data_IF_200900158335
#
_entry.id   IF_200900158335
#
_cell.length_a   1.000
_cell.length_b   1.000
_cell.length_c   1.000
_cell.angle_alpha   90.00
_cell.angle_beta   90.00
_cell.angle_gamma   90.00
#
_symmetry.space_group_name_H-M   'P 1'
#
loop_
_entity.id
_entity.type
_entity.pdbx_description
1 polymer ?
#
# COMPACT_ATOMS: atom_id res chain seq x y z
N UNK A 1 -53.80 -12.47 42.74
CA UNK A 1 -52.52 -12.69 42.09
C UNK A 1 -51.40 -12.31 42.14
N UNK A 2 -50.56 -13.68 42.77
CA UNK A 2 -49.18 -12.62 42.93
C UNK A 2 -48.14 -12.54 41.47
N UNK A 3 -48.18 -11.04 41.53
CA UNK A 3 -47.14 -10.04 40.48
C UNK A 3 -45.71 -11.07 41.25
N UNK A 4 -45.01 -11.68 40.68
CA UNK A 4 -43.61 -11.94 40.87
C UNK A 4 -43.27 -11.23 40.14
N UNK A 5 -42.21 -10.15 41.10
CA UNK A 5 -41.07 -9.03 40.29
C UNK A 5 -39.90 -9.80 40.76
N UNK A 6 -39.30 -10.69 39.73
CA UNK A 6 -37.64 -10.87 39.56
C UNK A 6 -36.94 -9.49 39.39
N UNK A 7 -36.23 -9.32 40.41
CA UNK A 7 -35.30 -8.06 40.79
C UNK A 7 -33.92 -9.09 40.17
N UNK A 8 -33.42 -8.80 38.73
CA UNK A 8 -32.78 -9.19 38.23
C UNK A 8 -31.01 -8.74 39.18
N UNK A 9 -30.71 -9.24 39.73
CA UNK A 9 -29.51 -8.68 40.01
C UNK A 9 -27.80 -9.38 39.36
N UNK A 10 -27.09 -8.15 38.43
CA UNK A 10 -26.25 -8.09 38.13
C UNK A 10 -24.83 -7.82 38.75
N UNK A 11 -23.65 -8.75 39.45
CA UNK A 11 -22.37 -8.40 39.63
C UNK A 11 -21.55 -8.41 38.42
N UNK A 12 -21.11 -7.49 38.48
CA UNK A 12 -19.73 -7.16 37.57
C UNK A 12 -18.73 -7.55 38.47
N UNK A 13 -17.13 -7.78 37.74
CA UNK A 13 -16.32 -8.01 38.29
C UNK A 13 -15.15 -6.93 38.71
N UNK A 14 -16.44 -5.78 39.38
CA UNK A 14 -15.69 -4.83 40.15
C UNK A 14 -16.32 -3.96 40.59
N UNK A 15 -17.26 -4.76 41.90
CA UNK A 15 -17.86 -3.61 42.88
C UNK A 15 -19.09 -2.70 42.63
N UNK A 16 -19.31 -2.45 41.16
CA UNK A 16 -20.89 -1.46 40.75
C UNK A 16 -22.13 -2.30 40.61
N UNK A 17 -22.92 -2.01 42.08
CA UNK A 17 -24.28 -2.18 41.61
C UNK A 17 -25.12 -1.44 40.87
N UNK A 18 -25.66 -2.16 39.79
CA UNK A 18 -26.55 -1.24 38.93
C UNK A 18 -28.11 -1.77 39.22
N UNK A 19 -28.61 -0.81 39.78
CA UNK A 19 -30.18 -0.87 40.16
C UNK A 19 -31.21 -0.40 38.87
N UNK A 20 -31.86 -0.91 38.09
CA UNK A 20 -33.06 -0.18 37.33
C UNK A 20 -34.18 0.53 38.79
N UNK A 21 -34.47 1.67 38.42
CA UNK A 21 -35.19 2.40 39.36
C UNK A 21 -36.38 2.60 38.71
N UNK A 22 -37.64 2.32 38.10
CA UNK A 22 -38.96 2.90 37.73
C UNK A 22 -39.57 3.39 38.75
N UNK A 23 -38.98 4.89 38.77
CA UNK A 23 -40.04 5.81 39.72
C UNK A 23 -41.07 5.11 40.87
N UNK A 24 -40.33 5.05 41.83
CA UNK A 24 -40.97 5.24 43.53
C UNK A 24 -40.47 5.83 44.73
N UNK A 25 -40.47 6.79 44.76
CA UNK A 25 -40.22 7.52 46.02
C UNK A 25 -39.75 6.70 47.09
N UNK A 26 -38.88 6.21 47.94
CA UNK A 26 -38.75 5.81 49.39
C UNK A 26 -37.24 6.38 50.04
N UNK A 27 -36.66 7.03 50.79
CA UNK A 27 -35.59 7.72 50.89
C UNK A 27 -35.47 6.53 51.86
N UNK A 28 -34.24 5.76 52.00
CA UNK A 28 -32.73 5.97 53.04
C UNK A 28 -31.12 5.73 52.30
N UNK A 29 -30.72 6.01 53.43
CA UNK A 29 -29.50 6.83 53.26
C UNK A 29 -28.54 5.20 52.69
N UNK A 30 -28.20 5.67 51.32
CA UNK A 30 -26.35 4.95 51.21
C UNK A 30 -26.06 5.91 49.78
N UNK A 31 -25.08 6.39 49.82
CA UNK A 31 -24.20 7.45 49.16
C UNK A 31 -24.30 6.33 47.66
N UNK A 32 -24.89 6.23 47.16
CA UNK A 32 -25.57 5.81 45.81
C UNK A 32 -25.14 7.25 44.42
N UNK A 33 -24.15 6.72 44.10
CA UNK A 33 -23.83 7.72 42.73
C UNK A 33 -25.21 7.25 41.81
N UNK A 34 -26.30 7.96 41.93
CA UNK A 34 -26.92 7.71 40.69
C UNK A 34 -26.46 8.36 39.20
N UNK A 35 -25.73 7.45 39.12
CA UNK A 35 -25.66 7.25 37.01
C UNK A 35 -26.61 7.75 36.40
N UNK A 36 -27.14 8.64 35.88
CA UNK A 36 -28.25 8.28 35.42
C UNK A 36 -27.89 8.40 33.73
N UNK A 37 -27.52 7.06 33.60
CA UNK A 37 -27.42 6.04 32.13
C UNK A 37 -28.49 6.64 31.46
N UNK A 38 -28.58 7.10 30.14
CA UNK A 38 -29.87 7.27 29.45
C UNK A 38 -30.04 6.01 28.79
N UNK A 39 -31.55 5.24 28.22
CA UNK A 39 -31.62 3.96 28.10
C UNK A 39 -31.10 3.23 26.83
N UNK A 40 -30.94 4.05 25.95
CA UNK A 40 -30.07 4.14 24.60
C UNK A 40 -28.60 3.40 25.14
N UNK A 41 -27.95 4.23 25.56
CA UNK A 41 -26.73 3.72 26.92
C UNK A 41 -26.73 2.46 26.82
N UNK A 42 -27.85 2.12 27.91
CA UNK A 42 -27.59 1.22 28.49
C UNK A 42 -27.98 0.20 27.83
N UNK A 43 -28.90 -0.03 26.17
CA UNK A 43 -29.56 -0.51 25.49
C UNK A 43 -28.00 -1.18 24.93
N UNK A 44 -27.37 -0.12 24.16
CA UNK A 44 -26.08 -0.94 23.84
C UNK A 44 -24.86 -1.08 24.28
N UNK A 45 -24.80 -1.17 26.07
CA UNK A 45 -24.20 -2.10 26.57
C UNK A 45 -24.17 -2.99 26.69
N UNK A 46 -25.86 -3.74 26.95
CA UNK A 46 -25.85 -4.80 27.10
C UNK A 46 -26.03 -5.48 25.75
N UNK A 47 -26.16 -4.79 24.15
CA UNK A 47 -26.07 -5.34 23.39
C UNK A 47 -24.38 -5.64 22.85
N UNK A 48 -23.36 -5.00 23.05
CA UNK A 48 -21.92 -5.20 23.39
C UNK A 48 -21.34 -6.37 23.86
N UNK A 49 -22.27 -6.65 25.51
CA UNK A 49 -22.28 -7.81 26.63
C UNK A 49 -23.06 -9.20 25.47
N UNK A 50 -23.70 -9.09 24.65
CA UNK A 50 -24.67 -10.32 24.18
C UNK A 50 -23.94 -10.67 22.79
N UNK A 51 -23.69 -9.91 21.89
CA UNK A 51 -23.22 -10.50 20.56
C UNK A 51 -22.11 -10.78 20.36
N UNK A 52 -22.35 -12.25 19.17
CA UNK A 52 -20.66 -12.37 19.06
C UNK A 52 -19.63 -11.45 18.28
N UNK A 53 -18.20 -11.10 19.38
CA UNK A 53 -17.36 -10.82 18.48
C UNK A 53 -17.08 -11.11 17.02
N UNK A 54 -17.29 -10.36 16.07
CA UNK A 54 -17.33 -10.31 14.74
C UNK A 54 -16.68 -9.66 14.11
N UNK A 55 -15.90 -9.24 13.50
CA UNK A 55 -14.88 -8.10 12.48
C UNK A 55 -15.55 -7.65 11.47
N UNK A 56 -16.21 -6.76 11.26
CA UNK A 56 -16.96 -6.18 10.14
C UNK A 56 -16.41 -5.47 9.25
N UNK A 57 -15.24 -4.63 9.43
CA UNK A 57 -14.41 -4.03 9.00
C UNK A 57 -13.39 -4.67 8.26
N UNK A 58 -12.99 -4.24 6.88
CA UNK A 58 -11.76 -4.93 5.92
C UNK A 58 -11.31 -3.94 5.70
N UNK A 59 -10.07 -4.01 5.38
CA UNK A 59 -9.26 -3.06 5.18
C UNK A 59 -9.32 -2.87 3.55
N UNK A 60 -9.19 -3.84 2.99
CA UNK A 60 -9.52 -4.79 1.68
C UNK A 60 -10.05 -5.84 1.67
N UNK A 61 -10.95 -6.10 0.33
CA UNK A 61 -11.28 -7.66 0.00
C UNK A 61 -10.77 -8.49 -1.32
N UNK A 62 -9.91 -7.39 -1.67
CA UNK A 62 -9.22 -7.58 -3.44
C UNK A 62 -10.42 -7.48 -4.63
N UNK A 63 -11.58 -6.81 -3.82
CA UNK A 63 -12.92 -6.58 -5.17
C UNK A 63 -12.79 -5.37 -5.94
N UNK A 64 -11.77 -4.58 -5.66
CA UNK A 64 -11.53 -3.22 -6.30
C UNK A 64 -10.80 -4.33 -7.98
N UNK A 65 -11.85 -3.70 -9.21
CA UNK A 65 -11.85 -3.89 -10.30
C UNK A 65 -11.28 -2.76 -11.47
N UNK A 66 -10.49 -2.50 -12.28
CA UNK A 66 -10.41 -1.21 -12.92
C UNK A 66 -11.06 -1.27 -13.75
N UNK A 67 -12.08 -0.58 -14.49
CA UNK A 67 -13.27 -0.42 -15.29
C UNK A 67 -12.74 -0.32 -16.66
N UNK A 68 -11.92 0.01 -16.99
CA UNK A 68 -10.82 0.74 -18.13
C UNK A 68 -9.96 -0.13 -18.36
N UNK A 69 -9.59 -1.20 -17.55
CA UNK A 69 -8.27 -2.55 -17.85
C UNK A 69 -9.74 -3.79 -18.05
N UNK A 70 -10.82 -3.72 -17.53
CA UNK A 70 -11.78 -4.56 -17.86
C UNK A 70 -12.03 -4.77 -19.61
N UNK A 71 -12.53 -3.23 -19.62
CA UNK A 71 -13.08 -2.95 -20.98
C UNK A 71 -12.17 -3.47 -22.21
N UNK A 72 -10.41 -2.92 -21.96
CA UNK A 72 -9.33 -2.92 -22.76
C UNK A 72 -9.34 -4.89 -22.80
N UNK A 73 -9.10 -5.38 -21.73
CA UNK A 73 -9.03 -6.44 -22.39
C UNK A 73 -10.73 -7.32 -23.00
N UNK A 74 -11.72 -7.12 -23.09
CA UNK A 74 -12.88 -7.44 -23.17
C UNK A 74 -12.39 -7.21 -24.63
N UNK A 75 -12.33 -5.74 -24.99
CA UNK A 75 -12.51 -5.32 -26.38
C UNK A 75 -11.25 -5.96 -27.31
N UNK A 76 -9.95 -6.62 -26.72
CA UNK A 76 -9.23 -7.06 -27.76
C UNK A 76 -9.79 -8.85 -27.82
N UNK A 77 -9.82 -9.05 -26.42
CA UNK A 77 -10.52 -11.01 -26.50
C UNK A 77 -11.40 -10.76 -27.80
N UNK A 78 -12.62 -9.87 -27.90
CA UNK A 78 -13.52 -9.83 -28.82
C UNK A 78 -12.61 -9.82 -30.13
N UNK A 79 -11.94 -8.75 -30.27
CA UNK A 79 -11.51 -8.29 -31.88
C UNK A 79 -10.85 -9.67 -32.08
N UNK A 80 -9.71 -10.39 -31.65
CA UNK A 80 -9.03 -11.50 -31.73
C UNK A 80 -9.31 -12.86 -31.91
N UNK A 81 -10.70 -12.96 -31.09
CA UNK A 81 -11.28 -14.10 -31.17
C UNK A 81 -12.17 -13.88 -32.90
N UNK A 82 -12.79 -13.15 -32.99
CA UNK A 82 -13.12 -12.90 -34.14
C UNK A 82 -12.49 -12.78 -35.53
N UNK A 83 -11.55 -12.02 -35.18
CA UNK A 83 -10.24 -12.19 -36.52
C UNK A 83 -9.77 -13.53 -36.59
N UNK A 84 -9.36 -14.16 -35.68
CA UNK A 84 -8.99 -15.91 -35.60
C UNK A 84 -9.81 -16.80 -36.53
N UNK A 85 -11.40 -16.42 -35.88
CA UNK A 85 -12.50 -17.17 -36.86
C UNK A 85 -12.33 -16.94 -37.94
N UNK A 86 -11.88 -16.00 -39.04
CA UNK A 86 -12.30 -15.09 -40.27
C UNK A 86 -10.87 -15.32 -40.78
N UNK A 87 -9.50 -15.57 -39.99
CA UNK A 87 -8.01 -15.87 -40.37
C UNK A 87 -7.93 -17.24 -40.68
N UNK A 88 -8.91 -18.64 -40.13
CA UNK A 88 -9.49 -20.11 -40.30
C UNK A 88 -9.94 -20.64 -41.83
N UNK A 89 -10.74 -19.30 -42.29
CA UNK A 89 -11.24 -19.31 -43.77
C UNK A 89 -10.53 -19.40 -44.78
N UNK A 90 -9.07 -18.86 -44.53
CA UNK A 90 -8.05 -19.41 -45.73
C UNK A 90 -7.29 -20.86 -45.62
N UNK A 91 -7.29 -20.89 -47.50
CA UNK A 91 -6.69 -22.10 -47.41
C UNK A 91 -5.21 -22.36 -46.48
N UNK A 92 -4.88 -21.14 -46.14
CA UNK A 92 -3.08 -21.48 -45.61
C UNK A 92 -3.15 -20.04 -44.68
N UNK A 93 -3.70 -20.26 -42.79
CA UNK A 93 -4.42 -19.01 -42.41
C UNK A 93 -3.09 -18.57 -42.04
N UNK A 94 -1.72 -19.32 -41.83
CA UNK A 94 -0.80 -18.94 -41.53
C UNK A 94 0.23 -17.50 -42.66
N UNK A 95 -0.12 -17.88 -43.40
CA UNK A 95 0.52 -17.45 -44.72
C UNK A 95 -0.51 -16.08 -44.98
N UNK A 96 -1.92 -16.43 -44.86
CA UNK A 96 -2.24 -15.05 -44.94
C UNK A 96 -1.80 -14.00 -43.76
N UNK A 97 -2.29 -14.82 -42.76
CA UNK A 97 -1.55 -13.62 -41.66
C UNK A 97 -0.21 -12.87 -41.93
N UNK A 98 0.80 -13.84 -42.18
CA UNK A 98 1.86 -12.87 -42.56
C UNK A 98 1.98 -12.15 -43.64
N UNK A 99 1.01 -12.26 -44.65
CA UNK A 99 1.05 -11.36 -45.75
C UNK A 99 0.60 -10.30 -45.41
N UNK A 100 -0.86 -10.46 -45.07
CA UNK A 100 -1.58 -9.33 -44.15
C UNK A 100 -0.99 -8.05 -43.58
N UNK A 101 0.54 -8.72 -42.59
CA UNK A 101 1.14 -7.81 -41.98
C UNK A 101 2.75 -7.52 -42.64
N UNK A 102 3.26 -8.10 -43.30
CA UNK A 102 4.47 -8.02 -44.14
C UNK A 102 4.42 -7.72 -45.64
N UNK A 103 3.49 -7.89 -46.43
CA UNK A 103 3.81 -8.01 -47.80
C UNK A 103 2.77 -6.31 -48.38
N UNK A 104 3.46 -5.51 -48.12
CA UNK A 104 2.31 -4.32 -48.82
C UNK A 104 1.74 -4.44 -50.09
N UNK A 105 1.89 -5.68 -51.05
CA UNK A 105 1.58 -5.78 -52.42
C UNK A 105 -0.16 -6.99 -51.91
N UNK A 106 -0.06 -7.21 -51.01
CA UNK A 106 -1.10 -7.99 -50.71
C UNK A 106 -2.22 -7.11 -50.30
N UNK A 107 -3.74 -7.75 -51.21
CA UNK A 107 -4.81 -7.55 -50.44
C UNK A 107 -5.17 -7.20 -48.80
N UNK A 108 -4.94 -7.73 -48.26
CA UNK A 108 -5.87 -7.49 -46.86
C UNK A 108 -4.23 -7.00 -45.69
N UNK A 109 -3.39 -5.98 -46.78
CA UNK A 109 -2.15 -5.43 -45.87
C UNK A 109 -2.48 -4.67 -45.00
N UNK A 110 -2.16 -4.31 -43.71
CA UNK A 110 -3.02 -3.59 -42.81
C UNK A 110 -2.02 -2.06 -42.93
N UNK A 111 -2.36 -1.52 -44.11
CA UNK A 111 -1.68 -0.29 -44.66
C UNK A 111 -1.81 1.17 -43.45
N UNK A 112 -3.25 1.34 -42.94
CA UNK A 112 -3.49 1.94 -41.77
C UNK A 112 -2.61 2.02 -40.58
N UNK A 113 -1.80 1.11 -40.08
CA UNK A 113 -1.03 -0.13 -38.90
C UNK A 113 0.35 1.28 -39.66
N UNK A 114 0.99 1.66 -38.22
CA UNK A 114 2.60 1.48 -38.46
C UNK A 114 3.37 0.19 -38.34
N UNK A 115 4.85 0.18 -38.39
CA UNK A 115 5.39 -1.01 -38.26
C UNK A 115 5.33 -1.70 -37.20
N UNK A 116 5.59 -1.02 -35.54
CA UNK A 116 4.93 -1.48 -34.32
C UNK A 116 3.46 -2.19 -34.17
N UNK A 117 2.82 -1.56 -34.43
CA UNK A 117 1.20 -1.91 -34.10
C UNK A 117 1.22 -3.39 -35.46
N UNK A 118 1.58 -3.31 -37.11
CA UNK A 118 1.55 -4.47 -37.24
C UNK A 118 2.77 -5.29 -36.92
N UNK A 119 3.18 -5.75 -36.39
CA UNK A 119 4.67 -6.53 -35.69
C UNK A 119 3.39 -6.89 -34.34
N UNK A 120 2.69 -6.06 -33.45
CA UNK A 120 2.02 -6.26 -32.26
C UNK A 120 0.32 -7.32 -32.40
N UNK A 121 0.16 -6.55 -33.70
CA UNK A 121 -1.20 -7.57 -34.41
C UNK A 121 -0.70 -9.09 -35.04
N UNK A 122 0.43 -8.75 -35.54
CA UNK A 122 1.20 -10.22 -36.42
C UNK A 122 1.49 -11.37 -35.00
N UNK A 123 1.67 -10.62 -34.11
CA UNK A 123 1.99 -11.71 -32.95
C UNK A 123 0.59 -11.96 -32.19
N UNK A 124 -0.12 -11.08 -31.68
CA UNK A 124 -1.41 -11.25 -31.42
C UNK A 124 -2.33 -12.70 -32.36
N UNK A 125 -2.62 -12.15 -33.53
CA UNK A 125 -3.23 -13.10 -34.52
C UNK A 125 -2.80 -14.23 -34.50
N UNK A 126 -1.21 -14.73 -34.64
CA UNK A 126 -0.26 -15.13 -34.69
C UNK A 126 -0.22 -16.61 -33.76
N UNK A 127 -0.16 -15.91 -31.94
CA UNK A 127 -0.40 -16.45 -30.97
C UNK A 127 -2.18 -17.42 -31.08
N UNK A 128 -3.24 -16.41 -31.31
CA UNK A 128 -4.33 -16.95 -31.35
C UNK A 128 -4.56 -17.93 -32.18
N UNK A 129 -3.75 -18.00 -33.40
CA UNK A 129 -4.20 -19.14 -34.50
C UNK A 129 -3.44 -20.39 -33.90
N UNK A 130 -2.26 -20.35 -33.07
CA UNK A 130 -1.42 -21.51 -32.18
C UNK A 130 -2.43 -22.16 -30.66
N UNK A 131 -3.73 -21.49 -30.94
CA UNK A 131 -3.56 -21.68 -29.68
C UNK A 131 -3.17 -21.14 -28.07
N UNK A 132 -2.10 -20.35 -28.36
CA UNK A 132 -1.60 -19.83 -27.25
C UNK A 132 -2.26 -18.55 -26.56
N UNK A 133 -2.11 -18.65 -25.29
CA UNK A 133 -2.41 -17.09 -24.74
C UNK A 133 -1.25 -16.37 -24.76
N UNK A 134 -1.53 -15.16 -24.93
CA UNK A 134 -0.49 -13.81 -25.35
C UNK A 134 -0.89 -12.85 -24.46
N UNK A 135 0.19 -12.16 -23.31
CA UNK A 135 -0.34 -10.81 -22.83
C UNK A 135 -0.79 -9.33 -23.77
N UNK A 136 -2.03 -8.93 -23.50
CA UNK A 136 -2.42 -7.87 -24.53
C UNK A 136 -1.66 -6.74 -24.16
N UNK A 137 -1.06 -5.87 -25.17
CA UNK A 137 -0.25 -4.93 -25.47
C UNK A 137 -1.31 -3.58 -25.55
N UNK A 138 -0.73 -2.68 -25.03
CA UNK A 138 -1.30 -1.21 -24.78
C UNK A 138 -1.08 -0.23 -25.63
N UNK A 139 -0.09 -0.74 -26.66
CA UNK A 139 0.31 -0.29 -27.49
C UNK A 139 -0.17 -1.01 -28.68
N UNK A 140 -1.60 -1.82 -28.31
CA UNK A 140 -2.09 -2.77 -30.31
C UNK A 140 -3.14 -1.41 -31.10
N UNK A 141 -3.15 -1.29 -31.87
CA UNK A 141 -3.36 -0.84 -32.97
C UNK A 141 -5.20 -0.78 -32.46
N UNK A 142 -5.66 -1.36 -32.03
CA UNK A 142 -7.09 -2.14 -31.90
C UNK A 142 -7.84 -1.13 -30.37
N UNK A 143 -6.56 -0.69 -29.66
CA UNK A 143 -7.31 -0.22 -28.23
C UNK A 143 -6.41 1.33 -28.50
N UNK A 144 -5.66 1.56 -29.13
CA UNK A 144 -4.95 3.05 -29.65
C UNK A 144 -5.79 4.33 -29.10
N UNK A 145 -7.23 3.99 -28.81
CA UNK A 145 -8.21 5.24 -28.81
C UNK A 145 -9.03 5.13 -27.92
N UNK A 146 -9.11 4.01 -27.28
CA UNK A 146 -9.34 3.86 -25.69
C UNK A 146 -8.33 4.45 -24.33
N UNK A 147 -8.93 5.26 -23.55
CA UNK A 147 -8.50 5.54 -22.21
C UNK A 147 -7.25 4.89 -21.83
N UNK A 148 -6.49 5.52 -21.72
CA UNK A 148 -4.94 5.14 -21.01
C UNK A 148 -5.34 5.20 -19.73
N UNK A 149 -4.48 3.94 -19.36
CA UNK A 149 -4.78 3.50 -17.68
C UNK A 149 -3.36 3.58 -17.14
N UNK A 150 -3.29 4.60 -15.79
CA UNK A 150 -1.72 4.51 -15.54
C UNK A 150 -1.92 4.09 -13.81
N UNK A 151 -1.10 3.52 -13.65
CA UNK A 151 -1.16 3.09 -11.99
C UNK A 151 -0.86 4.24 -10.90
N UNK A 152 -0.74 5.00 -10.79
CA UNK A 152 -0.55 6.08 -9.92
C UNK A 152 -2.33 6.40 -9.90
N UNK A 153 -2.62 6.71 -10.97
CA UNK A 153 -4.02 7.05 -10.69
C UNK A 153 -5.29 5.72 -10.64
N UNK A 154 -4.88 4.65 -10.78
CA UNK A 154 -5.36 3.33 -10.63
C UNK A 154 -5.40 2.69 -9.25
N UNK A 155 -4.04 2.77 -8.43
CA UNK A 155 -4.16 2.79 -7.20
C UNK A 155 -4.80 3.96 -6.38
N UNK A 156 -4.65 4.87 -6.81
CA UNK A 156 -5.62 6.23 -6.19
C UNK A 156 -6.95 5.90 -5.82
N UNK A 157 -7.48 5.33 -7.08
CA UNK A 157 -8.99 4.74 -7.67
C UNK A 157 -9.07 3.87 -6.54
N UNK A 158 -8.42 2.59 -6.50
CA UNK A 158 -8.38 1.91 -5.55
C UNK A 158 -8.28 1.86 -4.32
N UNK A 159 -7.61 2.94 -3.63
CA UNK A 159 -7.86 3.67 -2.28
C UNK A 159 -8.84 4.19 -1.85
N UNK A 160 -9.51 5.19 -3.11
CA UNK A 160 -10.54 5.63 -2.78
C UNK A 160 -11.89 4.54 -2.72
N UNK A 161 -11.63 3.84 -3.46
CA UNK A 161 -13.01 2.32 -3.62
C UNK A 161 -12.92 1.89 -2.35
N UNK A 162 -11.82 1.58 -1.52
CA UNK A 162 -11.77 0.76 -0.46
C UNK A 162 -12.02 1.64 0.52
N UNK A 163 -11.55 2.72 0.98
CA UNK A 163 -12.06 3.93 1.61
C UNK A 163 -13.84 4.19 1.45
N UNK A 164 -14.18 3.94 0.40
CA UNK A 164 -15.64 3.23 0.63
C UNK A 164 -16.49 2.65 1.15
N UNK A 165 -15.55 1.52 0.97
CA UNK A 165 -16.20 -0.11 1.47
C UNK A 165 -15.96 0.24 3.48
N UNK A 166 -14.74 0.66 3.73
CA UNK A 166 -14.35 0.99 5.21
C UNK A 166 -15.54 2.07 5.54
N UNK A 167 -15.92 2.92 5.27
CA UNK A 167 -17.24 3.98 5.76
C UNK A 167 -18.37 3.20 5.68
N UNK A 168 -18.80 2.13 4.25
CA UNK A 168 -19.75 1.21 4.86
C UNK A 168 -19.74 0.71 5.43
N UNK A 169 -18.88 -0.08 5.93
CA UNK A 169 -18.78 -1.06 6.90
C UNK A 169 -18.68 -0.84 8.38
N UNK A 170 -18.25 0.57 8.20
CA UNK A 170 -18.13 1.10 9.72
C UNK A 170 -19.97 1.68 9.96
N UNK A 171 -20.19 2.08 9.22
CA UNK A 171 -21.55 2.34 9.52
C UNK A 171 -22.59 1.04 9.87
N UNK A 172 -22.31 -0.09 9.21
CA UNK A 172 -23.05 -1.07 9.69
C UNK A 172 -22.62 -1.41 11.30
N UNK A 173 -21.63 -1.43 11.10
CA UNK A 173 -20.74 -1.07 12.85
C UNK A 173 -21.67 -0.68 13.96
N UNK A 174 -21.76 0.76 13.51
CA UNK A 174 -22.80 1.58 14.37
C UNK A 174 -23.77 1.37 14.33
N UNK A 175 -24.70 1.26 13.45
CA UNK A 175 -26.38 0.29 13.08
C UNK A 175 -26.44 -1.00 14.36
N UNK A 176 -25.49 -1.87 14.05
CA UNK A 176 -25.30 -3.36 14.40
C UNK A 176 -25.42 -2.76 16.19
N UNK A 177 -24.58 -1.74 16.24
CA UNK A 177 -24.77 -1.24 17.99
C UNK A 177 -26.00 -0.04 18.56
N UNK A 178 -26.66 0.33 17.44
CA UNK A 178 -27.70 1.36 17.71
C UNK A 178 -26.86 2.97 18.03
N UNK A 179 -25.59 3.06 17.73
CA UNK A 179 -25.15 4.14 17.86
C UNK A 179 -25.10 5.01 16.75
N UNK A 180 -25.86 6.06 17.01
CA UNK A 180 -25.87 7.78 16.29
C UNK A 180 -24.82 8.39 16.85
N UNK A 181 -23.84 9.06 15.25
CA UNK A 181 -23.42 9.89 15.70
C UNK A 181 -23.95 11.05 14.93
N UNK A 182 -23.62 12.55 15.97
CA UNK A 182 -24.33 13.50 15.63
C UNK A 182 -24.16 14.40 14.47
N UNK A 183 -24.76 14.96 13.35
CA UNK A 183 -24.15 15.58 12.24
C UNK A 183 -23.29 16.67 12.88
N UNK A 184 -22.17 16.75 11.74
CA UNK A 184 -21.10 18.11 11.93
C UNK A 184 -20.53 18.02 13.30
N UNK A 185 -19.90 16.61 13.88
CA UNK A 185 -19.23 16.24 14.66
C UNK A 185 -17.84 15.57 14.31
N UNK A 186 -16.69 16.27 14.59
CA UNK A 186 -15.39 16.00 14.06
C UNK A 186 -15.00 15.08 14.78
N UNK A 187 -14.45 13.71 14.61
CA UNK A 187 -14.09 12.53 15.07
C UNK A 187 -12.98 12.78 15.20
N UNK A 188 -11.43 12.02 15.82
CA UNK A 188 -10.42 11.58 15.36
C UNK A 188 -10.00 10.38 15.85
N UNK A 189 -10.15 9.08 15.27
CA UNK A 189 -9.58 7.52 15.64
C UNK A 189 -8.14 7.66 15.70
N UNK A 190 -7.32 7.40 16.97
CA UNK A 190 -5.71 7.18 17.42
C UNK A 190 -5.69 5.92 17.85
N UNK A 191 -4.88 5.26 16.79
CA UNK A 191 -4.82 3.59 17.30
C UNK A 191 -3.14 3.23 17.57
N UNK A 192 -3.13 2.51 18.49
CA UNK A 192 -1.98 1.81 19.49
C UNK A 192 -1.12 0.93 17.93
N UNK A 193 -0.12 0.91 17.76
CA UNK A 193 0.79 0.02 16.88
C UNK A 193 0.90 -1.24 17.14
N UNK A 194 0.74 -1.78 18.37
CA UNK A 194 0.98 -2.74 18.83
C UNK A 194 0.11 -3.47 19.81
N UNK A 195 -1.04 -2.86 20.24
CA UNK A 195 -2.33 -3.61 20.58
C UNK A 195 -3.48 -3.34 20.09
N UNK A 196 -3.48 -2.42 19.03
CA UNK A 196 -4.33 -1.66 17.68
C UNK A 196 -5.77 -1.06 18.90
N UNK A 197 -5.34 -0.98 19.68
CA UNK A 197 -6.46 -0.21 20.25
C UNK A 197 -6.71 0.75 20.45
N UNK A 198 -7.97 1.69 20.01
CA UNK A 198 -8.37 2.71 19.72
C UNK A 198 -8.79 3.99 20.71
N UNK A 199 -7.98 5.13 20.67
CA UNK A 199 -8.92 6.19 21.52
C UNK A 199 -9.68 7.31 20.58
N UNK A 200 -10.53 7.62 21.12
CA UNK A 200 -11.31 8.42 20.45
C UNK A 200 -11.02 10.03 20.99
N UNK A 201 -11.34 10.94 20.51
CA UNK A 201 -10.99 12.37 20.48
C UNK A 201 -11.75 13.62 19.59
N UNK A 202 -12.06 14.42 19.95
CA UNK A 202 -12.09 15.35 18.90
C UNK A 202 -14.19 15.66 19.43
N UNK A 203 -14.60 14.74 20.57
CA UNK A 203 -15.85 14.78 20.97
C UNK A 203 -16.08 15.26 21.69
N UNK A 204 -16.76 16.36 23.12
CA UNK A 204 -16.99 16.24 24.35
C UNK A 204 -18.00 15.30 25.18
N UNK A 205 -19.04 14.78 24.42
CA UNK A 205 -19.80 13.05 24.87
C UNK A 205 -18.49 12.39 25.23
N UNK A 206 -18.16 12.38 26.35
CA UNK A 206 -17.11 10.80 26.94
C UNK A 206 -17.95 9.62 26.76
N UNK A 207 -19.29 9.66 26.89
CA UNK A 207 -19.98 8.12 27.07
C UNK A 207 -19.97 7.78 25.16
N UNK A 208 -20.42 8.85 24.30
CA UNK A 208 -20.43 8.50 23.04
C UNK A 208 -18.74 8.22 22.52
N UNK A 209 -18.09 8.62 23.43
CA UNK A 209 -16.15 8.87 22.60
C UNK A 209 -15.74 7.24 23.49
N UNK A 210 -16.41 6.68 24.63
CA UNK A 210 -16.06 5.26 25.00
C UNK A 210 -17.10 4.27 24.47
N UNK A 211 -18.25 4.17 23.91
CA UNK A 211 -19.02 3.56 23.42
C UNK A 211 -18.00 3.89 21.95
N UNK A 212 -17.71 4.39 20.95
CA UNK A 212 -17.13 4.25 19.64
C UNK A 212 -15.94 3.40 19.77
N UNK A 213 -15.01 3.60 21.03
CA UNK A 213 -13.99 2.93 21.26
C UNK A 213 -14.63 1.06 21.86
N UNK A 214 -15.60 1.10 22.67
CA UNK A 214 -16.02 -0.07 22.99
C UNK A 214 -15.70 -1.09 21.57
N UNK A 215 -16.79 -0.33 21.04
CA UNK A 215 -17.18 -0.89 19.29
C UNK A 215 -16.21 -1.04 18.34
N UNK A 216 -15.43 0.02 17.99
CA UNK A 216 -14.00 -0.69 16.83
C UNK A 216 -12.86 -1.66 17.93
N UNK A 217 -13.09 -1.89 18.98
CA UNK A 217 -11.98 -2.30 19.54
C UNK A 217 -12.83 -3.90 20.23
N UNK A 218 -13.84 -4.33 19.34
CA UNK A 218 -14.33 -5.83 19.51
C UNK A 218 -13.55 -6.50 18.38
N UNK A 219 -13.36 -8.00 18.40
CA UNK A 219 -12.80 -8.54 17.24
C UNK A 219 -11.55 -7.93 16.62
N UNK A 220 -11.31 -7.77 15.72
CA UNK A 220 -10.01 -7.25 14.90
C UNK A 220 -10.60 -5.84 14.05
N UNK A 221 -11.57 -4.85 14.24
CA UNK A 221 -12.47 -4.39 14.20
C UNK A 221 -11.37 -2.93 13.68
N UNK A 222 -10.56 -2.38 14.84
CA UNK A 222 -9.41 -1.46 15.31
C UNK A 222 -8.35 -1.91 14.17
N UNK A 223 -7.80 -3.35 14.43
CA UNK A 223 -6.59 -3.70 13.50
C UNK A 223 -6.95 -3.30 12.28
N UNK A 224 -7.83 -3.57 11.39
CA UNK A 224 -8.59 -4.06 10.54
C UNK A 224 -8.25 -2.11 9.69
N UNK A 225 -8.96 -1.11 10.67
CA UNK A 225 -8.87 -0.24 10.51
C UNK A 225 -7.38 0.90 10.62
N UNK A 226 -6.74 0.12 11.49
CA UNK A 226 -4.94 0.85 11.18
C UNK A 226 -4.61 0.05 9.85
N UNK A 227 -4.68 -1.26 9.50
CA UNK A 227 -5.15 -1.38 8.28
C UNK A 227 -5.09 -1.05 7.20
N UNK A 228 -5.98 -0.41 7.24
CA UNK A 228 -6.59 0.47 6.20
C UNK A 228 -6.37 1.83 6.24
N UNK A 229 -5.42 2.63 7.12
CA UNK A 229 -4.75 3.52 7.44
C UNK A 229 -3.68 3.89 6.58
N UNK A 230 -3.06 2.32 7.10
CA UNK A 230 -1.29 2.40 6.77
C UNK A 230 -1.33 2.20 5.39
N UNK A 231 -2.51 1.40 4.73
CA UNK A 231 -2.49 1.04 3.12
C UNK A 231 -2.98 2.09 2.36
N UNK A 232 -3.73 2.80 2.98
CA UNK A 232 -3.91 4.28 1.84
C UNK A 232 -3.01 5.26 2.52
N UNK A 233 -1.77 5.15 3.40
CA UNK A 233 -0.67 6.19 3.19
C UNK A 233 0.02 6.47 1.87
N UNK A 234 0.49 8.04 1.61
CA UNK A 234 1.51 7.69 0.48
C UNK A 234 2.65 7.84 1.23
N UNK A 235 3.95 8.76 0.32
CA UNK A 235 5.27 8.34 1.27
C UNK A 235 5.69 9.64 1.69
N UNK A 236 5.01 10.58 1.97
CA UNK A 236 4.92 11.73 2.39
C UNK A 236 4.20 11.81 3.88
N UNK A 237 3.58 10.81 4.44
CA UNK A 237 2.78 10.97 5.32
C UNK A 237 3.34 10.69 6.51
N UNK A 238 2.98 12.33 7.53
CA UNK A 238 4.02 12.30 8.64
C UNK A 238 3.55 11.69 10.09
N UNK A 239 3.00 11.00 9.86
CA UNK A 239 2.72 9.47 10.86
C UNK A 239 3.46 8.42 10.61
N UNK A 240 4.44 8.30 9.45
CA UNK A 240 4.95 6.75 8.53
C UNK A 240 6.60 7.45 9.21
N UNK A 241 7.13 6.88 9.88
CA UNK A 241 8.60 7.45 9.80
C UNK A 241 9.24 6.10 9.74
N UNK A 242 10.30 5.71 8.63
CA UNK A 242 11.03 4.36 8.62
C UNK A 242 11.16 3.76 9.94
N UNK A 243 11.35 4.59 11.15
CA UNK A 243 12.24 4.41 12.17
C UNK A 243 10.72 3.36 12.81
N UNK A 244 9.75 4.21 13.01
CA UNK A 244 8.57 3.72 13.83
C UNK A 244 7.68 2.92 13.17
N UNK A 245 8.01 2.81 12.05
CA UNK A 245 7.55 2.08 10.77
C UNK A 245 7.79 0.23 11.16
N UNK A 246 9.48 0.32 11.22
CA UNK A 246 10.21 -0.92 11.68
C UNK A 246 10.38 -1.24 12.80
N UNK A 247 9.58 -0.35 13.84
CA UNK A 247 10.02 -0.31 15.55
C UNK A 247 8.52 -1.41 15.43
N UNK A 248 7.78 -0.84 15.03
CA UNK A 248 5.93 -1.87 15.14
C UNK A 248 6.17 -2.87 14.24
N UNK A 249 6.85 -3.01 13.24
CA UNK A 249 6.69 -4.42 12.31
C UNK A 249 7.78 -5.01 13.32
N UNK A 250 8.69 -5.31 13.57
CA UNK A 250 9.92 -6.09 14.85
C UNK A 250 8.99 -6.44 16.00
N UNK A 251 8.45 -5.46 16.36
CA UNK A 251 7.70 -5.45 17.61
C UNK A 251 6.29 -7.30 17.45
N UNK A 252 5.61 -6.80 16.25
CA UNK A 252 5.00 -8.28 15.81
C UNK A 252 5.83 -9.23 15.22
N UNK A 253 6.39 -9.57 14.64
CA UNK A 253 7.30 -10.26 14.34
C UNK A 253 7.84 -11.40 15.63
N UNK A 254 8.00 -10.60 16.15
CA UNK A 254 8.99 -10.85 17.86
C UNK A 254 7.81 -11.61 18.77
N UNK A 255 6.80 -11.08 18.76
CA UNK A 255 5.50 -11.39 19.85
C UNK A 255 5.04 -12.17 19.14
N UNK A 256 4.87 -12.86 17.98
CA UNK A 256 4.05 -13.83 16.84
C UNK A 256 5.18 -14.88 17.20
N UNK A 257 6.66 -14.41 16.87
CA UNK A 257 7.15 -16.15 17.15
C UNK A 257 8.06 -16.54 18.13
N UNK A 258 7.72 -15.98 19.36
CA UNK A 258 8.14 -15.84 20.19
C UNK A 258 7.51 -15.90 21.48
N UNK A 259 6.41 -15.16 21.83
CA UNK A 259 5.00 -15.37 22.73
C UNK A 259 5.73 -13.64 23.39
N UNK A 260 7.15 -13.06 23.26
CA UNK A 260 6.99 -11.96 24.30
C UNK A 260 7.04 -10.88 23.77
N UNK A 261 6.20 -10.13 24.41
CA UNK A 261 5.75 -8.50 24.40
C UNK A 261 7.19 -7.91 24.57
N UNK A 262 7.65 -6.68 23.10
CA UNK A 262 9.14 -6.40 23.62
C UNK A 262 9.18 -5.23 24.60
N UNK A 263 7.76 -5.08 24.96
CA UNK A 263 7.89 -3.79 26.18
C UNK A 263 8.19 -4.11 27.38
N UNK A 264 7.88 -5.59 27.59
CA UNK A 264 7.28 -6.05 29.10
C UNK A 264 9.19 -6.76 29.34
N UNK A 265 10.08 -6.40 28.44
CA UNK A 265 11.69 -7.13 28.69
C UNK A 265 12.22 -5.99 28.87
N UNK A 266 13.45 -6.16 29.54
CA UNK A 266 14.56 -5.10 29.87
C UNK A 266 16.03 -5.03 28.41
N UNK A 267 15.62 -3.84 28.53
CA UNK A 267 16.90 -3.33 26.94
C UNK A 267 18.33 -2.85 27.52
N UNK A 268 18.73 -3.62 28.04
CA UNK A 268 20.32 -3.23 28.56
C UNK A 268 20.91 -3.53 27.25
N UNK A 269 22.52 -3.29 27.13
CA UNK A 269 23.75 -2.79 26.34
C UNK A 269 23.36 -3.32 24.83
N UNK A 270 22.41 -2.88 24.74
CA UNK A 270 21.82 -3.25 22.88
C UNK A 270 21.60 -4.11 22.98
N UNK A 271 20.31 -4.44 24.09
CA UNK A 271 19.82 -6.60 24.02
C UNK A 271 18.61 -6.11 24.76
N UNK A 272 17.86 -7.32 24.51
CA UNK A 272 16.41 -7.19 24.69
C UNK A 272 16.63 -8.92 25.78
N UNK A 273 16.22 -9.04 26.90
CA UNK A 273 16.86 -9.56 28.04
C UNK A 273 14.95 -10.21 28.74
N UNK A 274 14.52 -11.47 28.36
CA UNK A 274 13.33 -11.99 29.02
C UNK A 274 14.02 -11.94 30.62
N UNK A 275 12.87 -12.06 31.76
CA UNK A 275 12.97 -12.09 32.54
C UNK A 275 13.92 -13.06 33.60
N UNK A 276 14.14 -14.11 32.51
CA UNK A 276 15.28 -14.93 33.48
C UNK A 276 16.81 -14.86 32.63
N UNK A 277 17.14 -13.46 32.16
CA UNK A 277 18.29 -12.86 31.66
C UNK A 277 18.40 -13.68 30.26
N UNK A 278 17.62 -14.38 29.09
CA UNK A 278 18.08 -14.75 28.35
C UNK A 278 18.11 -13.65 26.94
N UNK A 279 18.45 -13.84 25.83
CA UNK A 279 18.49 -12.75 25.01
C UNK A 279 17.35 -13.02 23.99
N UNK A 280 16.50 -12.39 23.42
CA UNK A 280 15.02 -12.53 22.97
C UNK A 280 15.69 -12.98 21.47
N UNK A 281 17.00 -12.61 21.01
CA UNK A 281 17.48 -12.77 19.59
C UNK A 281 18.04 -14.56 20.06
N UNK A 282 18.18 -15.19 20.58
CA UNK A 282 18.90 -16.60 20.97
C UNK A 282 17.21 -17.18 20.84
N UNK A 283 16.44 -16.32 21.50
CA UNK A 283 15.02 -17.22 21.12
C UNK A 283 13.93 -17.38 19.92
N UNK A 284 14.34 -16.24 19.48
CA UNK A 284 13.63 -15.83 18.07
C UNK A 284 14.61 -16.53 17.04
N UNK A 285 16.18 -16.85 17.28
CA UNK A 285 16.91 -17.72 16.42
C UNK A 285 15.96 -19.06 16.38
N UNK A 286 16.16 -19.89 18.05
CA UNK A 286 15.14 -20.94 17.36
C UNK A 286 13.81 -21.23 16.93
N UNK A 287 13.19 -20.38 17.36
CA UNK A 287 11.62 -20.29 16.89
C UNK A 287 11.53 -20.08 15.27
N UNK A 288 12.92 -19.65 14.63
CA UNK A 288 12.76 -19.32 13.21
C UNK A 288 13.11 -20.85 12.82
N UNK A 289 14.47 -21.55 13.24
CA UNK A 289 14.40 -23.14 13.07
C UNK A 289 13.42 -24.05 13.37
N UNK A 290 12.58 -23.88 14.06
CA UNK A 290 11.69 -24.38 14.46
C UNK A 290 10.47 -24.47 13.56
N UNK A 291 10.42 -23.38 12.74
CA UNK A 291 9.23 -22.80 11.85
C UNK A 291 9.07 -23.57 10.78
N UNK A 292 7.74 -24.11 10.67
CA UNK A 292 7.29 -24.96 9.21
C UNK A 292 6.38 -24.03 8.70
N UNK A 293 6.07 -22.39 8.64
CA UNK A 293 5.45 -21.64 8.17
C UNK A 293 6.68 -21.00 6.81
N UNK A 294 8.20 -20.69 7.25
CA UNK A 294 9.06 -20.65 6.76
C UNK A 294 9.86 -21.39 6.13
N UNK A 295 10.19 -21.42 4.41
CA UNK A 295 10.76 -22.33 3.86
C UNK A 295 12.34 -22.41 4.13
N UNK A 296 13.00 -23.92 4.50
CA UNK A 296 14.41 -23.68 4.91
C UNK A 296 15.14 -23.09 4.35
N UNK A 297 15.20 -22.50 2.87
CA UNK A 297 16.08 -22.24 2.09
C UNK A 297 16.13 -20.51 2.42
N UNK A 298 15.05 -19.89 2.90
CA UNK A 298 14.50 -18.33 3.68
C UNK A 298 15.11 -18.33 5.12
N UNK A 299 15.08 -19.23 5.88
CA UNK A 299 15.30 -19.06 7.35
C UNK A 299 16.14 -18.45 7.99
N UNK A 300 17.39 -18.37 7.32
CA UNK A 300 18.79 -17.62 7.77
C UNK A 300 18.40 -16.35 6.91
N UNK A 301 18.14 -15.66 5.77
CA UNK A 301 17.86 -14.67 5.62
C UNK A 301 16.94 -13.77 5.97
N UNK A 302 15.72 -14.37 6.48
CA UNK A 302 14.94 -13.56 7.65
C UNK A 302 15.02 -13.81 8.38
N UNK A 303 15.85 -14.49 9.66
CA UNK A 303 16.59 -14.53 10.72
C UNK A 303 17.44 -13.33 10.87
N UNK A 304 18.10 -12.76 9.44
CA UNK A 304 19.46 -11.92 9.76
C UNK A 304 18.43 -10.22 9.32
N UNK A 305 17.96 -10.65 8.80
CA UNK A 305 16.95 -9.07 8.57
C UNK A 305 16.13 -8.60 9.46
N UNK A 306 15.86 -9.49 10.59
CA UNK A 306 14.96 -9.28 11.54
C UNK A 306 15.59 -8.48 12.79
N UNK A 307 16.92 -10.31 12.85
CA UNK A 307 18.07 -9.97 14.20
C UNK A 307 18.89 -8.22 14.10
N UNK A 308 19.12 -7.61 12.54
CA UNK A 308 19.63 -6.50 12.38
C UNK A 308 18.41 -5.20 13.00
N UNK A 309 17.26 -4.78 12.74
CA UNK A 309 16.56 -4.59 13.23
C UNK A 309 15.80 -4.80 14.08
N UNK A 310 16.14 -5.53 15.34
CA UNK A 310 15.73 -5.86 16.53
C UNK A 310 16.74 -5.14 17.24
N UNK A 311 18.01 -5.48 17.01
CA UNK A 311 19.50 -5.20 17.29
C UNK A 311 19.19 -3.45 17.21
N UNK A 312 18.82 -2.64 16.21
CA UNK A 312 19.28 -1.23 16.14
C UNK A 312 18.11 -0.73 16.99
N UNK A 313 16.79 -1.26 17.43
CA UNK A 313 16.08 -0.60 17.95
C UNK A 313 16.14 -1.04 19.98
N UNK A 314 16.81 -2.10 19.96
CA UNK A 314 17.44 -2.43 21.18
C UNK A 314 18.69 -1.47 21.62
N UNK A 315 19.85 -1.14 20.55
CA UNK A 315 20.93 -0.19 20.65
C UNK A 315 20.72 1.19 20.76
N UNK A 316 19.28 1.42 20.30
CA UNK A 316 18.34 2.97 20.53
C UNK A 316 17.99 2.91 21.64
N UNK A 317 17.39 1.96 22.19
CA UNK A 317 16.48 1.84 23.62
C UNK A 317 14.80 1.68 23.16
N UNK A 318 14.01 0.67 23.24
CA UNK A 318 12.77 0.67 22.87
C UNK A 318 12.05 2.23 22.98
N UNK A 319 12.05 2.79 23.99
CA UNK A 319 11.14 3.80 24.54
C UNK A 319 11.52 4.97 23.76
N UNK A 320 12.68 5.10 22.93
CA UNK A 320 13.40 6.14 22.53
C UNK A 320 13.57 6.02 20.85
N UNK A 321 12.51 4.96 20.15
CA UNK A 321 12.79 5.10 18.88
C UNK A 321 10.80 5.21 19.17
N UNK A 322 11.03 6.23 18.27
CA UNK A 322 9.09 6.82 17.83
C UNK A 322 7.84 5.68 17.55
N UNK A 323 6.89 5.76 18.11
CA UNK A 323 5.63 4.78 18.01
C UNK A 323 5.00 5.20 16.75
N UNK A 324 4.44 4.26 16.05
CA UNK A 324 3.86 4.58 14.62
C UNK A 324 2.38 4.44 14.95
N UNK A 325 1.77 5.71 15.64
CA UNK A 325 0.66 5.81 15.88
C UNK A 325 0.26 6.61 15.07
N UNK A 326 -1.16 5.51 14.27
CA UNK A 326 -1.89 6.34 13.22
C UNK A 326 -3.12 6.90 13.36
N UNK A 327 -3.53 7.77 13.29
CA UNK A 327 -5.03 8.74 13.52
C UNK A 327 -5.81 8.79 11.96
N UNK A 328 -6.80 9.25 12.27
CA UNK A 328 -7.90 9.19 11.09
C UNK A 328 -9.02 10.02 11.69
N UNK A 329 -9.09 10.54 10.95
CA UNK A 329 -10.41 11.82 11.01
C UNK A 329 -12.03 11.36 10.76
N UNK A 330 -13.05 11.20 11.57
CA UNK A 330 -14.30 10.90 10.86
C UNK A 330 -15.51 12.45 10.74
N UNK A 331 -15.71 12.40 10.12
CA UNK A 331 -17.26 13.39 9.99
C UNK A 331 -17.89 13.38 8.77
N UNK A 332 -19.45 13.23 9.18
CA UNK A 332 -20.58 12.83 7.80
C UNK A 332 -20.53 11.63 7.50
N UNK A 333 -20.26 10.57 7.78
CA UNK A 333 -20.09 9.00 7.10
C UNK A 333 -19.35 8.65 6.27
N UNK A 334 -17.87 9.67 6.57
CA UNK A 334 -16.28 9.46 5.44
C UNK A 334 -15.35 9.72 6.62
N UNK A 335 -14.06 8.52 6.66
CA UNK A 335 -13.09 8.90 7.25
C UNK A 335 -12.37 9.98 6.35
N UNK A 336 -11.17 10.11 6.60
CA UNK A 336 -10.31 11.82 5.98
C UNK A 336 -9.05 11.13 6.55
N UNK A 337 -8.05 10.91 5.54
CA UNK A 337 -6.79 10.68 6.26
C UNK A 337 -5.53 12.01 6.85
N UNK A 338 -5.08 11.70 7.80
CA UNK A 338 -4.47 12.86 8.85
C UNK A 338 -2.63 12.71 8.09
N UNK A 339 -2.40 13.18 8.34
CA UNK A 339 -0.96 13.15 8.23
C UNK A 339 -0.15 13.47 6.54
N UNK A 340 -1.56 13.50 5.45
CA UNK A 340 -0.89 13.49 4.51
C UNK A 340 -2.03 14.35 3.34
N UNK A 341 -0.99 14.93 1.86
CA UNK A 341 -2.23 15.93 1.43
C UNK A 341 -2.82 15.50 0.61
N UNK A 342 -3.06 14.16 0.09
CA UNK A 342 -3.97 13.34 -0.95
C UNK A 342 -4.75 12.68 0.19
N UNK A 343 -6.10 13.14 0.30
CA UNK A 343 -6.70 12.65 1.25
C UNK A 343 -7.90 11.81 0.33
N UNK A 344 -8.27 10.61 0.73
CA UNK A 344 -9.06 10.05 0.23
C UNK A 344 -10.96 9.81 1.20
N UNK A 345 -10.89 10.75 1.60
CA UNK A 345 -12.57 11.24 2.53
C UNK A 345 -12.94 11.43 1.34
N UNK A 346 -14.51 11.31 1.18
CA UNK A 346 -15.31 11.57 0.52
C UNK A 346 -15.48 12.92 -0.67
N UNK A 347 -15.04 13.98 0.50
CA UNK A 347 -15.44 15.08 0.26
C UNK A 347 -13.74 15.75 -0.29
N UNK A 348 -12.86 15.19 -0.61
CA UNK A 348 -11.24 15.68 -0.31
C UNK A 348 -10.76 14.70 -2.05
N UNK A 349 -11.27 14.44 -2.86
CA UNK A 349 -11.12 13.26 -3.82
C UNK A 349 -10.99 13.78 -4.71
N UNK A 350 -10.88 15.18 -5.44
CA UNK A 350 -10.72 15.89 -6.69
C UNK A 350 -9.57 16.07 -7.36
N UNK A 351 -8.29 15.56 -6.82
CA UNK A 351 -7.04 15.78 -7.17
C UNK A 351 -6.60 14.31 -7.91
N UNK A 352 -7.29 13.38 -7.25
CA UNK A 352 -7.66 11.78 -8.78
C UNK A 352 -8.02 12.32 -9.99
N UNK A 353 -9.25 13.12 -9.53
CA UNK A 353 -9.34 13.46 -11.48
C UNK A 353 -8.71 14.48 -12.13
N UNK A 354 -7.82 15.46 -10.97
CA UNK A 354 -6.86 16.51 -11.81
C UNK A 354 -5.47 15.46 -12.23
N UNK A 355 -5.62 14.52 -11.11
CA UNK A 355 -4.43 13.80 -11.91
C UNK A 355 -4.81 13.03 -12.85
N UNK A 356 -5.80 12.09 -12.85
CA UNK A 356 -6.37 11.13 -14.33
C UNK A 356 -6.01 12.75 -15.32
N UNK A 357 -6.84 13.91 -15.27
CA UNK A 357 -6.79 14.36 -16.89
C UNK A 357 -5.63 15.34 -16.88
N UNK A 358 -4.25 15.10 -16.05
CA UNK A 358 -2.66 15.71 -15.93
C UNK A 358 -2.33 14.15 -17.19
N UNK A 359 -2.70 13.19 -17.24
CA UNK A 359 -2.36 12.71 -18.28
C UNK A 359 -2.82 12.56 -19.52
N UNK A 360 -1.70 11.79 -20.56
CA UNK A 360 -2.36 11.27 -21.57
C UNK A 360 -3.76 10.48 -21.51
N UNK A 361 -4.68 10.94 -22.70
CA UNK A 361 -6.13 10.78 -22.49
C UNK A 361 -6.27 9.14 -23.03
N UNK A 362 -5.20 8.92 -24.30
CA UNK A 362 -5.85 8.12 -24.91
C UNK A 362 -3.94 7.10 -25.17
N UNK A 363 -4.16 5.76 -25.54
CA UNK A 363 -2.81 4.81 -25.75
C UNK A 363 -2.48 5.16 -26.34
N UNK A 364 -2.97 6.00 -27.71
CA UNK A 364 -2.04 6.54 -28.52
C UNK A 364 -1.30 7.71 -28.88
N UNK A 365 -1.63 8.25 -27.69
CA UNK A 365 -1.36 9.82 -27.20
C UNK A 365 -0.23 9.05 -26.00
N UNK A 366 -0.23 8.29 -25.05
CA UNK A 366 0.44 7.88 -23.71
C UNK A 366 1.96 7.04 -25.20
N UNK A 367 1.63 6.14 -26.12
CA UNK A 367 2.39 5.57 -26.70
C UNK A 367 3.38 6.34 -27.26
N UNK A 368 2.99 7.52 -27.93
CA UNK A 368 3.59 8.36 -28.62
C UNK A 368 4.73 9.44 -27.81
N UNK A 369 5.02 9.32 -26.33
CA UNK A 369 5.96 10.08 -25.27
C UNK A 369 6.59 9.08 -25.06
N UNK A 370 6.48 7.66 -25.21
CA UNK A 370 7.95 6.99 -24.95
C UNK A 370 8.26 6.31 -26.20
N UNK A 371 7.74 6.95 -27.92
CA UNK A 371 8.97 7.54 -28.79
C UNK A 371 9.91 8.17 -28.89
N UNK A 372 10.43 8.58 -27.89
CA UNK A 372 11.87 9.31 -28.04
C UNK A 372 12.50 8.10 -28.68
N UNK A 373 12.68 8.51 -29.98
CA UNK A 373 13.59 7.28 -30.93
C UNK A 373 15.08 7.54 -30.70
N UNK A 374 15.76 7.03 -30.27
CA UNK A 374 17.39 6.58 -30.05
C UNK A 374 18.31 7.59 -30.58
N UNK A 375 18.08 8.09 -31.75
CA UNK A 375 18.47 9.34 -32.16
C UNK A 375 18.22 10.64 -31.26
N UNK A 376 17.11 10.51 -30.87
CA UNK A 376 16.83 11.62 -29.94
C UNK A 376 17.18 12.00 -28.54
N UNK A 377 17.51 10.41 -28.16
CA UNK A 377 18.37 10.40 -26.46
C UNK A 377 19.56 10.86 -27.04
N UNK A 378 19.99 10.88 -28.00
CA UNK A 378 21.87 11.04 -27.81
C UNK A 378 22.09 12.27 -28.37
N UNK A 379 21.08 13.15 -28.82
CA UNK A 379 20.58 14.45 -28.73
C UNK A 379 20.54 14.97 -27.40
N UNK A 380 19.67 14.50 -26.64
CA UNK A 380 19.58 14.62 -25.59
C UNK A 380 20.73 14.81 -24.73
N UNK A 381 21.04 13.53 -24.25
CA UNK A 381 22.03 12.97 -23.53
C UNK A 381 23.71 13.98 -24.22
N UNK A 382 23.37 14.53 -25.49
CA UNK A 382 24.95 15.48 -25.88
C UNK A 382 24.51 16.83 -25.22
N UNK A 383 23.37 17.30 -25.25
CA UNK A 383 22.71 18.82 -24.88
C UNK A 383 23.36 18.79 -23.22
N UNK A 384 22.33 17.66 -22.89
CA UNK A 384 22.53 17.70 -21.11
C UNK A 384 23.77 17.52 -20.63
N UNK A 385 25.06 16.58 -20.97
CA UNK A 385 26.22 16.65 -20.56
C UNK A 385 27.26 17.44 -21.63
N UNK A 386 26.60 18.64 -21.56
CA UNK A 386 27.35 19.34 -22.60
C UNK A 386 28.41 19.00 -23.52
N UNK A 387 28.50 18.17 -24.09
CA UNK A 387 29.49 17.57 -24.66
C UNK A 387 29.97 18.31 -25.97
N UNK A 388 29.85 19.35 -26.30
CA UNK A 388 30.44 19.78 -27.38
C UNK A 388 31.65 19.83 -27.42
N UNK A 389 32.36 19.67 -26.56
CA UNK A 389 34.59 19.19 -26.85
C UNK A 389 34.84 18.17 -26.23
N UNK A 390 33.98 16.79 -26.32
CA UNK A 390 34.62 15.55 -25.99
C UNK A 390 34.29 14.55 -26.93
N UNK A 391 35.12 14.20 -27.42
CA UNK A 391 34.86 13.36 -28.55
C UNK A 391 34.74 11.93 -28.56
N UNK A 392 33.93 10.77 -29.18
CA UNK A 392 33.95 9.93 -28.71
C UNK A 392 35.36 9.14 -28.92
N UNK A 393 36.26 9.35 -29.08
CA UNK A 393 37.58 8.86 -29.14
C UNK A 393 37.83 8.93 -27.35
N UNK A 394 38.16 9.89 -27.16
CA UNK A 394 38.66 10.22 -25.59
C UNK A 394 37.60 9.00 -24.67
N UNK A 395 36.20 8.95 -25.00
CA UNK A 395 35.73 7.69 -24.19
C UNK A 395 35.89 6.66 -24.52
N UNK A 396 36.59 6.40 -25.54
CA UNK A 396 37.08 4.87 -26.05
C UNK A 396 38.49 4.48 -25.12
N UNK A 397 38.63 5.65 -25.09
CA UNK A 397 40.39 5.43 -24.11
C UNK A 397 40.21 5.16 -23.58
N UNK A 398 39.57 5.74 -22.30
CA UNK A 398 39.06 5.69 -21.26
C UNK A 398 38.76 4.20 -20.48
N UNK A 399 37.54 3.97 -21.42
CA UNK A 399 36.57 2.47 -21.91
C UNK A 399 38.03 1.52 -21.93
N UNK A 400 38.74 1.57 -22.99
CA UNK A 400 40.26 1.00 -22.79
C UNK A 400 40.92 0.82 -21.91
N UNK A 401 40.96 1.74 -21.42
CA UNK A 401 42.18 1.67 -19.85
C UNK A 401 41.25 0.71 -18.95
N UNK A 402 39.96 0.63 -18.62
CA UNK A 402 38.85 0.07 -17.49
C UNK A 402 39.35 -1.30 -17.71
N UNK A 403 38.97 -1.76 -19.38
CA UNK A 403 38.90 -3.17 -19.71
C UNK A 403 40.33 -3.66 -19.99
N UNK A 404 41.57 -2.81 -19.81
CA UNK A 404 42.93 -3.66 -18.98
C UNK A 404 42.98 -3.36 -17.80
N UNK A 405 42.51 -2.83 -16.92
CA UNK A 405 42.68 -2.63 -16.09
C UNK A 405 41.92 -3.90 -15.04
N UNK A 406 40.02 -4.79 -15.69
CA UNK A 406 39.42 -5.58 -15.20
C UNK A 406 39.32 -6.69 -16.13
N UNK A 407 40.10 -6.57 -17.38
CA UNK A 407 40.25 -7.99 -18.35
C UNK A 407 38.71 -8.85 -18.66
N UNK A 408 38.01 -7.85 -18.91
CA UNK A 408 36.50 -7.88 -19.17
C UNK A 408 36.34 -7.17 -20.09
N UNK A 409 35.64 -6.84 -21.20
CA UNK A 409 34.53 -6.06 -21.96
C UNK A 409 33.28 -5.21 -21.73
N UNK A 410 32.77 -6.19 -20.72
CA UNK A 410 31.35 -6.42 -20.42
C UNK A 410 30.66 -5.42 -19.77
N UNK A 411 30.47 -3.90 -20.06
CA UNK A 411 29.99 -2.86 -20.07
C UNK A 411 28.95 -2.85 -18.38
N UNK A 412 28.30 -3.88 -18.39
CA UNK A 412 27.05 -4.20 -17.25
C UNK A 412 27.73 -4.39 -16.48
N UNK A 413 29.08 -5.71 -16.44
CA UNK A 413 29.56 -5.84 -15.20
C UNK A 413 30.59 -5.12 -15.13
N UNK A 414 31.31 -4.03 -15.52
CA UNK A 414 31.65 -2.78 -15.30
C UNK A 414 31.56 -2.14 -14.55
N UNK A 415 29.74 -1.78 -14.64
CA UNK A 415 29.15 -0.86 -13.89
C UNK A 415 28.67 -1.30 -12.52
N UNK A 416 28.44 -2.84 -12.35
CA UNK A 416 27.76 -3.77 -11.32
C UNK A 416 29.23 -3.36 -10.44
N UNK A 417 30.73 -3.74 -11.01
CA UNK A 417 31.60 -3.88 -10.39
C UNK A 417 31.71 -2.74 -9.63
N UNK A 418 31.61 -1.13 -10.10
CA UNK A 418 31.27 0.04 -9.61
C UNK A 418 30.57 0.68 -8.82
N UNK A 419 29.26 0.29 -8.91
CA UNK A 419 28.19 0.01 -8.01
C UNK A 419 28.36 -0.34 -6.79
N UNK A 420 29.00 -1.74 -6.67
CA UNK A 420 29.73 -3.15 -5.28
C UNK A 420 30.34 -1.94 -4.46
N UNK A 421 31.52 -1.41 -5.81
CA UNK A 421 32.80 -0.77 -4.72
C UNK A 421 32.09 0.51 -3.65
N UNK A 422 31.18 1.46 -4.59
CA UNK A 422 30.33 2.25 -3.63
C UNK A 422 29.60 2.23 -2.72
N UNK A 423 28.56 1.04 -2.73
CA UNK A 423 28.07 0.81 -1.37
C UNK A 423 29.01 -0.29 -0.48
N UNK A 424 30.34 -0.13 -0.93
CA UNK A 424 31.01 -1.31 0.48
C UNK A 424 32.09 0.54 1.18
N UNK A 425 31.72 1.25 1.00
CA UNK A 425 32.51 2.42 1.60
C UNK A 425 33.69 2.29 1.97
N UNK A 426 34.32 2.45 0.93
CA UNK A 426 36.30 2.59 0.81
C UNK A 426 36.32 3.54 0.26
N UNK A 427 37.09 5.05 0.68
CA UNK A 427 38.27 6.04 0.62
C UNK A 427 38.07 6.83 -1.37
N UNK A 428 37.16 7.58 -1.50
CA UNK A 428 37.37 8.85 -2.41
C UNK A 428 38.48 9.14 -3.32
N UNK A 429 38.47 8.67 -4.79
CA UNK A 429 38.53 9.54 -6.28
C UNK A 429 38.49 10.59 -6.41
N UNK A 430 39.04 11.28 -6.44
CA UNK A 430 39.00 12.86 -7.41
C UNK A 430 37.82 13.10 -8.41
N UNK A 431 37.31 11.50 -8.89
CA UNK A 431 37.20 11.18 -10.42
C UNK A 431 35.43 11.20 -9.76
N UNK A 432 34.98 9.99 -8.58
CA UNK A 432 33.65 10.01 -7.79
C UNK A 432 33.35 11.64 -7.32
N UNK A 433 33.66 12.46 -7.08
CA UNK A 433 33.76 13.91 -6.45
C UNK A 433 32.83 14.62 -7.41
N UNK A 434 33.61 14.10 -8.64
CA UNK A 434 33.34 15.04 -9.85
C UNK A 434 31.93 14.61 -10.79
N UNK A 435 31.85 12.74 -10.11
CA UNK A 435 30.70 12.56 -10.95
C UNK A 435 29.47 12.88 -9.71
N UNK A 436 29.83 12.69 -8.57
CA UNK A 436 28.63 13.14 -7.83
C UNK A 436 28.26 14.78 -7.49
N UNK A 437 29.03 15.67 -8.44
CA UNK A 437 28.95 16.38 -8.31
C UNK A 437 27.74 16.96 -9.86
N UNK A 438 28.14 16.25 -10.66
CA UNK A 438 27.45 16.06 -11.97
C UNK A 438 26.05 15.62 -11.55
N UNK A 439 25.96 14.65 -10.68
CA UNK A 439 24.60 13.86 -10.15
C UNK A 439 23.63 14.56 -9.53
N UNK A 440 24.10 15.50 -8.71
CA UNK A 440 23.26 16.21 -7.78
C UNK A 440 23.22 17.60 -9.07
N UNK A 441 23.87 18.37 -9.79
CA UNK A 441 23.20 19.84 -11.15
C UNK A 441 22.65 18.88 -11.79
N UNK A 442 22.29 17.80 -11.73
CA UNK A 442 21.52 16.92 -12.72
C UNK A 442 20.32 16.73 -12.03
N UNK A 443 20.13 16.19 -10.96
CA UNK A 443 19.33 16.17 -9.66
C UNK A 443 18.25 17.83 -9.69
N UNK A 444 19.10 18.56 -9.75
CA UNK A 444 18.50 20.33 -9.70
C UNK A 444 17.98 20.40 -10.47
N UNK A 445 18.22 20.54 -11.57
CA UNK A 445 17.28 20.70 -12.91
C UNK A 445 16.49 20.14 -13.36
N UNK A 446 16.33 18.70 -12.98
CA UNK A 446 14.64 17.92 -13.28
C UNK A 446 14.07 18.83 -12.20
N UNK A 447 14.51 18.89 -11.14
CA UNK A 447 13.40 19.80 -10.14
C UNK A 447 13.15 21.14 -10.96
N UNK A 448 13.57 21.62 -11.35
CA UNK A 448 13.37 23.23 -11.81
C UNK A 448 12.43 23.04 -13.20
N UNK A 449 12.66 21.53 -13.68
CA UNK A 449 11.86 21.72 -15.01
C UNK A 449 10.79 20.63 -14.68
N UNK A 450 10.46 20.42 -13.47
CA UNK A 450 9.25 19.81 -13.39
C UNK A 450 8.09 20.79 -12.60
N UNK A 451 8.54 22.17 -11.73
CA UNK A 451 7.89 23.03 -11.48
C UNK A 451 7.53 23.95 -12.55
N UNK A 452 7.48 24.10 -13.75
CA UNK A 452 6.96 24.56 -14.66
C UNK A 452 6.09 23.92 -15.70
#
# INVERSE_FOLDING_TARGET
MKINTNIQQFSSLSGIKVTQNSNTSQNKNSEAVNINIDSKTLDTLNLLSSLNEETILKAYDNSYINPDMEALVKKLEEHYKKTNEENKKFPDPSNHIWNKYNNPKYEYYAKEMNDTERKISFEQEKSQLNGKYHSFRTADYHVKDMKAIYDDVDVARQKAYYRDKVNEQFSQLLDRYGIEIPKDTNISFTIDPYDYKVSVSGIEDKSLASLLEDVLNTADNSKELFTHIYKSSTDNNSQITLESNEKSRIFHEIKDKTGYDLRDLENVDGKFLTPDGTDILEIYKEAMIKSDKVPEEYKGLLYEFNAQKLQNVAQKGFLNVPDMVLSIDYKNGSFYDVGQSENFGVEKRDWIDKLDASKPQTWKEANKSDSITIGNKQGIIKEALNLNTLTLDSLKSEAKGLFEEYGTSDFELIKLILMQKYLMDKEDSQADKEFYKLLKEWENEIKISIDR
#
